data_IF_633603714904
#
_entry.id   IF_633603714904
#
_cell.length_a   1.000
_cell.length_b   1.000
_cell.length_c   1.000
_cell.angle_alpha   90.00
_cell.angle_beta   90.00
_cell.angle_gamma   90.00
#
_symmetry.space_group_name_H-M   'P 1'
#
loop_
_entity.id
_entity.type
_entity.pdbx_description
1 polymer ?
#
# COMPACT_ATOMS: atom_id res chain seq x y z
N UNK A 1 12.32 27.76 -14.22
CA UNK A 1 10.53 26.81 -13.82
C UNK A 1 9.03 27.36 -14.55
N UNK A 2 8.50 26.81 -15.07
CA UNK A 2 7.05 27.71 -15.17
C UNK A 2 6.68 26.84 -13.57
N UNK A 3 6.04 27.99 -13.09
CA UNK A 3 5.15 27.96 -11.83
C UNK A 3 4.23 27.60 -12.52
N UNK A 4 3.73 25.74 -11.99
CA UNK A 4 2.38 25.11 -11.76
C UNK A 4 0.89 26.33 -11.66
N UNK A 5 0.09 26.45 -12.85
CA UNK A 5 -1.01 27.36 -11.81
C UNK A 5 -1.80 26.09 -10.70
N UNK A 6 -2.64 27.31 -10.14
CA UNK A 6 -3.37 26.75 -8.83
C UNK A 6 -3.88 25.57 -9.02
N UNK A 7 -4.53 25.43 -10.54
CA UNK A 7 -5.22 24.24 -10.96
C UNK A 7 -4.88 23.10 -11.28
N UNK A 8 -3.41 23.54 -12.04
CA UNK A 8 -2.49 22.18 -12.11
C UNK A 8 -1.73 21.72 -10.79
N UNK A 9 -1.38 22.28 -10.51
CA UNK A 9 -1.54 21.80 -8.74
C UNK A 9 -2.42 20.99 -7.84
N UNK A 10 -3.38 21.15 -8.08
CA UNK A 10 -4.90 20.78 -7.49
C UNK A 10 -4.87 19.56 -8.17
N UNK A 11 -4.94 19.50 -9.57
CA UNK A 11 -4.69 18.50 -10.35
C UNK A 11 -3.88 17.12 -10.07
N UNK A 12 -2.27 17.40 -9.68
CA UNK A 12 -1.08 17.13 -9.28
C UNK A 12 -1.57 15.95 -8.20
N UNK A 13 -2.21 17.04 -7.10
CA UNK A 13 -2.64 16.30 -5.72
C UNK A 13 -3.33 15.24 -6.18
N UNK A 14 -4.48 15.19 -6.83
CA UNK A 14 -5.67 14.37 -7.14
C UNK A 14 -4.94 12.79 -7.81
N UNK A 15 -4.65 13.68 -8.89
CA UNK A 15 -4.07 12.73 -9.69
C UNK A 15 -2.87 11.28 -8.70
N UNK A 16 -1.85 12.30 -7.81
CA UNK A 16 -1.39 11.59 -6.71
C UNK A 16 -1.96 10.27 -6.13
N UNK A 17 -3.08 11.49 -5.22
CA UNK A 17 -3.98 10.78 -4.84
C UNK A 17 -4.63 8.93 -4.91
N UNK A 18 -5.12 9.35 -6.69
CA UNK A 18 -5.61 8.46 -7.36
C UNK A 18 -4.78 7.45 -7.58
N UNK A 19 -3.30 7.63 -7.57
CA UNK A 19 -2.88 6.55 -7.80
C UNK A 19 -1.99 6.07 -6.24
N UNK A 20 -1.95 6.24 -5.41
CA UNK A 20 -2.18 5.88 -3.99
C UNK A 20 -3.42 5.05 -3.56
N UNK A 21 -4.71 5.23 -3.99
CA UNK A 21 -5.57 4.38 -3.94
C UNK A 21 -5.51 3.25 -4.93
N UNK A 22 -5.14 3.20 -5.68
CA UNK A 22 -4.73 2.14 -6.73
C UNK A 22 -3.95 1.66 -6.29
N UNK A 23 -2.63 2.07 -5.63
CA UNK A 23 -1.52 1.47 -4.95
C UNK A 23 -2.35 0.08 -4.30
N UNK A 24 -2.94 0.64 -3.30
CA UNK A 24 -3.37 0.29 -2.30
C UNK A 24 -4.41 -1.16 -2.66
N UNK A 25 -5.37 -0.69 -3.77
CA UNK A 25 -5.84 -2.44 -4.09
C UNK A 25 -5.40 -3.30 -4.67
N UNK A 26 -4.39 -2.65 -5.41
CA UNK A 26 -3.22 -3.59 -6.29
C UNK A 26 -2.63 -4.35 -5.02
N UNK A 27 -2.43 -4.01 -3.47
CA UNK A 27 -1.48 -4.44 -2.62
C UNK A 27 -2.67 -5.83 -2.11
N UNK A 28 -3.85 -5.43 -1.83
CA UNK A 28 -4.71 -5.99 -1.55
C UNK A 28 -5.62 -7.36 -2.08
N UNK A 29 -5.09 -6.83 -3.74
CA UNK A 29 -5.11 -8.22 -4.32
C UNK A 29 -4.11 -8.97 -4.84
N UNK A 30 -2.78 -9.06 -4.15
CA UNK A 30 -1.95 -9.35 -3.88
C UNK A 30 -2.16 -10.25 -2.48
N UNK A 31 -2.46 -9.69 -1.38
CA UNK A 31 -2.64 -10.33 -0.56
C UNK A 31 -3.44 -11.27 -0.98
N UNK A 32 -4.48 -11.16 -1.06
CA UNK A 32 -5.22 -12.12 -1.42
C UNK A 32 -5.18 -13.04 -2.25
N UNK A 33 -4.56 -12.88 -3.12
CA UNK A 33 -4.27 -14.03 -4.28
C UNK A 33 -3.02 -15.06 -3.75
N UNK A 34 -1.99 -14.53 -2.58
CA UNK A 34 -1.30 -14.66 -2.11
C UNK A 34 -2.44 -15.65 -1.12
N UNK A 35 -3.14 -15.87 0.02
CA UNK A 35 -3.87 -16.40 0.57
C UNK A 35 -5.02 -17.64 0.13
N UNK A 36 -5.27 -17.26 -1.55
CA UNK A 36 -6.15 -17.89 -2.12
C UNK A 36 -5.21 -18.97 -2.46
N UNK A 37 -4.04 -18.35 -2.86
CA UNK A 37 -2.75 -19.71 -3.76
C UNK A 37 -1.95 -20.73 -2.35
N UNK A 38 -1.99 -19.79 -0.90
CA UNK A 38 -2.13 -21.18 -0.32
C UNK A 38 -2.46 -22.05 -0.09
N UNK A 39 -3.86 -21.74 -0.18
CA UNK A 39 -4.56 -22.82 -0.18
C UNK A 39 -4.97 -23.96 -1.04
N UNK A 40 -4.71 -23.41 -2.12
CA UNK A 40 -4.57 -23.93 -3.71
C UNK A 40 -3.60 -25.19 -3.66
N UNK A 41 -2.71 -24.52 -3.26
CA UNK A 41 -0.85 -25.28 -3.35
C UNK A 41 -0.67 -26.13 -2.04
N UNK A 42 -1.33 -26.50 -1.11
CA UNK A 42 -1.06 -26.59 0.28
C UNK A 42 0.11 -27.71 0.23
N UNK A 43 -0.20 -28.71 -0.50
CA UNK A 43 0.71 -30.06 -0.48
C UNK A 43 2.00 -29.49 -1.41
N UNK A 44 2.92 -28.21 -1.49
CA UNK A 44 3.51 -27.80 -2.14
C UNK A 44 4.14 -27.09 -1.11
N UNK A 45 3.72 -27.12 -0.16
CA UNK A 45 4.12 -25.69 1.27
C UNK A 45 5.37 -26.31 1.72
N UNK A 46 6.69 -26.58 1.63
CA UNK A 46 7.19 -26.72 2.35
C UNK A 46 8.13 -25.46 3.58
N UNK A 47 8.57 -25.59 4.02
CA UNK A 47 9.30 -24.78 5.18
C UNK A 47 9.76 -23.37 4.25
N UNK A 48 10.69 -24.17 3.53
CA UNK A 48 11.48 -23.19 2.75
C UNK A 48 10.83 -22.53 2.14
N UNK A 49 9.95 -23.01 0.88
CA UNK A 49 9.03 -21.93 0.15
C UNK A 49 8.05 -21.09 1.11
N UNK A 50 7.63 -21.81 2.13
CA UNK A 50 7.02 -20.41 2.71
C UNK A 50 7.46 -19.07 3.42
N UNK A 51 8.74 -19.40 3.96
CA UNK A 51 9.87 -18.17 4.10
C UNK A 51 10.33 -17.13 2.16
N UNK A 52 10.26 -18.13 1.36
CA UNK A 52 10.63 -17.27 0.06
C UNK A 52 9.14 -16.39 -0.05
N UNK A 53 7.80 -17.42 0.02
CA UNK A 53 6.54 -16.66 -0.35
C UNK A 53 6.64 -15.41 0.80
N UNK A 54 6.79 -15.53 1.74
CA UNK A 54 6.63 -14.48 2.94
C UNK A 54 8.04 -13.30 2.36
N UNK A 55 8.69 -13.57 1.89
CA UNK A 55 9.94 -12.76 1.45
C UNK A 55 9.48 -12.21 0.53
N UNK A 56 9.31 -12.69 -0.22
CA UNK A 56 8.48 -11.57 -1.72
C UNK A 56 7.00 -10.97 -1.48
N UNK A 57 6.27 -11.26 -0.64
CA UNK A 57 5.23 -11.10 0.20
C UNK A 57 5.45 -9.66 0.87
N UNK A 58 6.66 -9.38 1.22
CA UNK A 58 7.13 -8.42 1.87
C UNK A 58 7.99 -7.52 1.39
N UNK A 59 8.27 -7.90 0.73
CA UNK A 59 9.41 -7.25 -0.34
C UNK A 59 8.21 -6.28 -1.41
N UNK A 60 6.96 -7.02 -1.74
CA UNK A 60 6.34 -6.21 -2.32
C UNK A 60 5.39 -4.91 -1.59
N UNK A 61 5.32 -5.49 -0.79
CA UNK A 61 4.41 -4.63 0.31
C UNK A 61 5.64 -3.47 0.76
N UNK A 62 6.65 -3.38 1.07
CA UNK A 62 7.83 -2.19 0.90
C UNK A 62 7.68 -1.40 -0.08
N UNK A 63 7.72 -2.32 -1.45
CA UNK A 63 7.61 -1.46 -2.81
C UNK A 63 6.50 -0.67 -2.60
N UNK A 64 5.26 -0.87 -2.41
CA UNK A 64 3.92 -0.10 -2.16
C UNK A 64 4.28 1.31 -1.14
N UNK A 65 4.34 0.91 0.04
CA UNK A 65 5.02 1.56 0.74
C UNK A 65 5.46 2.63 0.61
N UNK A 66 6.64 2.37 0.27
CA UNK A 66 7.85 3.38 -0.58
C UNK A 66 7.13 4.39 -1.40
N UNK A 67 6.47 3.65 -2.10
CA UNK A 67 6.23 4.62 -3.18
C UNK A 67 5.55 5.20 -3.13
N UNK A 68 4.30 5.30 -2.18
CA UNK A 68 2.88 5.67 -1.00
C UNK A 68 4.05 6.78 -0.50
N UNK A 69 4.98 6.76 0.02
CA UNK A 69 5.54 7.85 0.83
C UNK A 69 6.23 8.81 0.18
N UNK A 70 6.68 8.44 -1.37
CA UNK A 70 7.13 9.38 -2.46
C UNK A 70 6.36 9.99 -2.99
N UNK A 71 4.82 9.69 -3.13
CA UNK A 71 3.95 10.73 -3.45
C UNK A 71 2.91 11.68 -2.10
N UNK A 72 2.96 11.10 -1.31
CA UNK A 72 3.04 11.50 -0.37
C UNK A 72 3.64 12.98 0.26
N UNK A 73 4.79 12.62 -0.24
CA UNK A 73 6.20 13.88 -0.20
C UNK A 73 6.02 14.44 -1.06
N UNK A 74 5.67 14.47 -2.40
CA UNK A 74 5.22 15.16 -3.64
C UNK A 74 4.27 15.78 -3.21
N UNK A 75 3.14 15.47 -2.72
CA UNK A 75 1.70 16.31 -2.72
C UNK A 75 2.14 17.32 -1.42
N UNK A 76 3.02 16.90 -0.33
CA UNK A 76 3.20 18.01 1.04
C UNK A 76 4.06 19.06 0.27
N UNK A 77 5.14 19.19 -1.06
CA UNK A 77 5.90 20.24 -1.51
C UNK A 77 4.58 21.06 -2.07
N UNK A 78 3.81 20.55 -2.84
CA UNK A 78 2.99 21.27 -3.66
C UNK A 78 1.72 21.71 -2.88
N UNK A 79 1.77 21.26 -1.66
CA UNK A 79 0.55 21.56 -0.35
C UNK A 79 1.58 23.19 -0.13
N UNK A 80 2.53 23.46 -0.20
CA UNK A 80 3.58 23.98 0.88
C UNK A 80 3.38 25.13 -0.23
N UNK A 81 3.84 24.82 -1.18
CA UNK A 81 3.77 25.82 -2.76
C UNK A 81 2.02 26.59 -2.60
N UNK A 82 1.37 25.98 -2.27
CA UNK A 82 -0.25 26.48 -2.49
C UNK A 82 -0.73 27.30 -1.28
N UNK A 83 0.23 26.79 0.01
CA UNK A 83 -0.51 27.80 0.62
C UNK A 83 0.63 28.93 0.60
N UNK A 84 1.95 29.42 0.13
CA UNK A 84 2.17 30.17 0.13
C UNK A 84 1.67 31.70 -0.87
N UNK A 85 0.27 30.91 -1.46
CA UNK A 85 -0.48 31.58 -2.75
C UNK A 85 -1.59 31.70 -2.24
N UNK A 86 -2.04 31.73 -0.35
CA UNK A 86 -3.03 31.60 -0.27
C UNK A 86 -4.12 30.67 -0.26
N UNK A 87 -4.29 29.44 -0.81
CA UNK A 87 -5.05 28.30 -0.91
C UNK A 87 -4.66 27.04 0.26
N UNK A 88 -4.81 26.84 1.21
CA UNK A 88 -5.45 25.69 2.86
C UNK A 88 -5.84 24.79 1.95
N UNK A 89 -5.10 23.43 1.62
CA UNK A 89 -5.62 22.35 1.60
C UNK A 89 -5.33 21.63 3.01
N UNK A 90 -6.91 21.19 3.17
CA UNK A 90 -6.41 20.18 4.73
C UNK A 90 -6.01 18.80 4.34
N UNK A 91 -4.99 18.14 4.77
CA UNK A 91 -4.41 16.87 4.50
C UNK A 91 -5.37 15.62 5.16
N UNK A 92 -5.37 14.65 4.04
CA UNK A 92 -6.75 13.98 4.72
C UNK A 92 -6.43 13.05 6.39
N UNK A 93 -5.72 13.10 7.01
CA UNK A 93 -4.91 12.30 8.31
C UNK A 93 -5.68 11.17 8.66
N UNK A 94 -6.87 11.25 8.45
CA UNK A 94 -7.89 10.14 8.99
C UNK A 94 -7.96 9.12 8.00
N UNK A 95 -7.91 9.39 6.76
CA UNK A 95 -7.67 8.06 5.52
C UNK A 95 -6.54 7.70 5.39
N UNK A 96 -5.24 8.44 5.67
CA UNK A 96 -3.62 7.77 6.00
C UNK A 96 -4.23 6.60 6.99
N UNK A 97 -4.48 7.23 8.06
CA UNK A 97 -3.89 6.57 9.51
C UNK A 97 -4.91 5.54 8.77
N UNK A 98 -5.86 5.42 8.66
CA UNK A 98 -6.75 4.09 8.30
C UNK A 98 -6.28 3.03 6.58
N UNK A 99 -5.90 3.49 6.28
CA UNK A 99 -4.86 2.97 4.99
C UNK A 99 -3.88 2.08 5.62
N UNK A 100 -2.99 2.96 6.58
CA UNK A 100 -1.83 2.49 7.83
C UNK A 100 -2.39 1.32 8.32
N UNK A 101 -3.44 1.47 9.07
CA UNK A 101 -3.30 0.10 9.89
C UNK A 101 -3.86 -0.90 9.11
N UNK A 102 -5.00 -0.74 8.15
CA UNK A 102 -5.21 -1.78 7.28
C UNK A 102 -3.96 -2.44 6.59
N UNK A 103 -3.26 -1.47 6.48
CA UNK A 103 -2.03 -2.10 5.71
C UNK A 103 -1.14 -3.22 6.84
N UNK A 104 -1.01 -2.68 7.82
CA UNK A 104 0.00 -3.65 8.70
C UNK A 104 -1.30 -4.69 9.28
N UNK A 105 -2.28 -4.43 9.01
CA UNK A 105 -3.35 -5.74 9.72
C UNK A 105 -3.19 -6.99 8.60
N UNK A 106 -3.47 -6.61 7.31
CA UNK A 106 -3.12 -7.24 6.17
C UNK A 106 -2.24 -8.06 6.25
N UNK A 107 -1.28 -7.23 6.39
CA UNK A 107 0.56 -8.23 6.36
C UNK A 107 0.59 -8.90 7.26
N UNK A 108 -0.27 -8.85 8.45
CA UNK A 108 0.58 -9.39 9.92
C UNK A 108 -0.47 -10.68 9.65
N UNK A 109 -2.11 -10.50 8.99
CA UNK A 109 -2.94 -11.70 8.25
C UNK A 109 -2.34 -12.58 7.84
N UNK A 110 -1.72 -11.98 6.24
CA UNK A 110 -1.52 -12.79 5.28
C UNK A 110 -0.02 -13.47 5.26
N UNK A 111 0.54 -12.88 6.64
CA UNK A 111 2.13 -13.55 6.63
C UNK A 111 1.61 -14.58 8.09
N UNK A 112 0.66 -14.49 8.87
CA UNK A 112 0.39 -15.51 9.34
C UNK A 112 -0.33 -16.79 8.89
N UNK A 113 -1.06 -16.75 7.41
CA UNK A 113 -1.88 -17.70 6.97
C UNK A 113 -0.77 -18.08 6.02
N UNK A 114 0.69 -17.76 5.70
CA UNK A 114 1.20 -18.58 5.26
C UNK A 114 2.59 -19.42 6.26
N UNK A 115 2.42 -18.90 7.35
CA UNK A 115 2.88 -19.80 8.00
C UNK A 115 1.95 -20.94 9.13
N UNK A 116 0.88 -20.43 9.16
CA UNK A 116 -0.09 -21.07 9.84
C UNK A 116 0.30 -23.02 9.60
N UNK A 117 -0.15 -23.76 10.59
CA UNK A 117 0.04 -25.17 10.35
C UNK A 117 -1.68 -24.92 10.60
N UNK A 118 -2.40 -25.27 9.13
CA UNK A 118 -3.70 -26.18 9.09
C UNK A 118 -3.24 -27.55 9.76
N UNK A 119 -3.77 -27.76 10.92
CA UNK A 119 -3.98 -29.17 11.12
C UNK A 119 -4.61 -29.93 10.53
N UNK A 120 -4.74 -30.73 9.54
CA UNK A 120 -5.46 -31.78 9.16
C UNK A 120 -6.27 -32.58 10.42
N UNK A 121 -7.54 -31.90 10.49
CA UNK A 121 -8.39 -32.79 11.34
C UNK A 121 -8.98 -33.62 10.12
N UNK A 122 -8.89 -34.97 11.08
CA UNK A 122 -9.49 -35.89 9.86
C UNK A 122 -10.95 -36.22 9.09
#
# INVERSE_FOLDING_TARGET
>A
MEQLTIYEAIQLIRINEDAISTQFQVWLTISFSTIVALFAGRSLLTAKIKWLVTLLYLLSSMAIVATSLYFAEGNAQITAMLAERGVTLAPPIFASISYFVLLIAGMATTVYFIHIKLNDSP
#
